data_IF_563940014458
#
_entry.id   IF_563940014458
#
_cell.length_a   1.000
_cell.length_b   1.000
_cell.length_c   1.000
_cell.angle_alpha   90.00
_cell.angle_beta   90.00
_cell.angle_gamma   90.00
#
_symmetry.space_group_name_H-M   'P 1'
#
loop_
_entity.id
_entity.type
_entity.pdbx_description
1 polymer ?
#
# COMPACT_ATOMS: atom_id res chain seq x y z
N UNK A 1 -4.35 -11.99 1.85
CA UNK A 1 -3.68 -12.58 3.05
C UNK A 1 -2.37 -12.76 2.79
N UNK A 2 -1.73 -13.18 2.13
CA UNK A 2 -0.02 -13.20 1.98
C UNK A 2 0.42 -11.47 2.27
N UNK A 3 -0.21 -10.34 1.76
CA UNK A 3 0.19 -9.51 2.00
C UNK A 3 0.13 -8.73 3.15
N UNK A 4 -0.88 -8.79 3.97
CA UNK A 4 -0.55 -8.71 5.29
C UNK A 4 0.50 -8.82 6.09
N UNK A 5 1.18 -9.90 5.89
CA UNK A 5 2.04 -10.46 6.82
C UNK A 5 3.16 -9.91 6.41
N UNK A 6 3.73 -9.43 4.79
CA UNK A 6 4.43 -8.40 4.51
C UNK A 6 4.40 -7.11 4.82
N UNK A 7 2.75 -6.55 5.43
CA UNK A 7 2.82 -5.33 6.31
C UNK A 7 2.83 -5.65 7.63
N UNK A 8 3.67 -6.92 8.26
CA UNK A 8 3.38 -7.34 9.80
C UNK A 8 2.31 -6.90 10.24
N UNK A 9 1.22 -7.47 9.78
CA UNK A 9 -0.25 -7.58 10.08
C UNK A 9 -0.67 -8.86 10.66
N UNK A 10 -1.95 -9.07 11.13
CA UNK A 10 -2.78 -10.25 10.99
C UNK A 10 -3.19 -10.52 9.69
N UNK A 11 -3.54 -11.67 8.83
CA UNK A 11 -3.71 -11.96 7.99
C UNK A 11 -4.81 -11.80 7.80
N UNK A 12 -6.25 -11.53 8.69
CA UNK A 12 -7.72 -10.84 8.15
C UNK A 12 -7.20 -9.50 7.75
N UNK A 13 -6.57 -9.06 8.31
CA UNK A 13 -6.38 -7.76 7.57
C UNK A 13 -6.12 -7.38 5.81
N UNK A 14 -5.92 -8.44 5.65
CA UNK A 14 -5.53 -8.61 3.84
C UNK A 14 -7.15 -9.14 3.37
N UNK A 15 -8.00 -9.08 4.17
CA UNK A 15 -9.39 -9.63 3.42
C UNK A 15 -10.08 -8.46 3.43
N UNK A 16 -10.03 -7.53 4.91
CA UNK A 16 -10.43 -5.64 5.20
C UNK A 16 -10.08 -5.23 4.33
N UNK A 17 -9.06 -4.94 3.82
CA UNK A 17 -8.21 -4.42 2.94
C UNK A 17 -9.19 -4.63 1.31
N UNK A 18 -9.06 -5.93 0.86
CA UNK A 18 -9.18 -6.32 -0.31
C UNK A 18 -10.49 -5.84 -0.30
N UNK A 19 -11.70 -6.41 0.49
CA UNK A 19 -13.49 -5.90 0.17
C UNK A 19 -13.66 -4.48 0.27
N UNK A 20 -13.24 -4.04 1.02
CA UNK A 20 -13.48 -2.28 1.54
C UNK A 20 -12.67 -1.98 0.28
N UNK A 21 -11.44 -2.40 -0.37
CA UNK A 21 -10.80 -1.31 -1.33
C UNK A 21 -12.17 -1.31 -2.90
N UNK A 22 -12.41 -3.60 -3.05
CA UNK A 22 -13.13 -3.41 -4.08
C UNK A 22 -14.74 -2.37 -3.75
N UNK A 23 -15.53 -2.53 -2.64
CA UNK A 23 -16.89 -1.61 -2.47
C UNK A 23 -16.21 -0.27 -2.89
N UNK A 24 -15.28 0.51 -2.38
CA UNK A 24 -14.95 2.11 -3.01
C UNK A 24 -14.93 2.25 -4.55
N UNK A 25 -13.81 1.29 -4.93
CA UNK A 25 -13.49 1.09 -6.50
C UNK A 25 -15.12 1.37 -6.97
N UNK A 26 -15.66 0.02 -6.67
CA UNK A 26 -16.95 -0.06 -7.50
C UNK A 26 -17.94 1.93 -7.55
N UNK A 27 -18.04 2.17 -6.24
CA UNK A 27 -18.76 3.28 -6.02
C UNK A 27 -18.27 4.56 -6.96
N UNK A 28 -16.92 4.42 -6.89
CA UNK A 28 -16.10 6.14 -7.58
C UNK A 28 -15.47 6.13 -8.63
N UNK A 29 -15.18 4.82 -9.01
CA UNK A 29 -13.95 4.38 -10.13
C UNK A 29 -14.79 4.29 -11.38
N UNK A 30 -13.79 5.28 -12.34
CA UNK A 30 -14.45 4.87 -13.86
C UNK A 30 -14.11 4.06 -14.83
N UNK A 31 -13.10 3.25 -14.49
CA UNK A 31 -12.60 2.16 -15.40
C UNK A 31 -13.01 0.92 -15.33
N UNK A 32 -13.83 -0.07 -16.02
CA UNK A 32 -14.52 -1.20 -16.07
C UNK A 32 -13.50 -2.58 -15.59
N UNK A 33 -12.25 -2.47 -16.06
CA UNK A 33 -11.40 -3.25 -16.38
C UNK A 33 -10.32 -3.68 -15.05
N UNK A 34 -10.13 -2.58 -14.44
CA UNK A 34 -9.14 -2.20 -13.34
C UNK A 34 -9.56 -2.74 -12.28
N UNK A 35 -9.08 -3.83 -11.59
CA UNK A 35 -8.95 -4.61 -10.06
C UNK A 35 -8.35 -4.07 -9.19
N UNK A 36 -8.73 -3.24 -8.33
CA UNK A 36 -8.11 -3.00 -7.03
C UNK A 36 -8.22 -4.05 -6.16
N UNK A 37 -6.88 -4.09 -5.61
CA UNK A 37 -6.65 -4.75 -4.41
C UNK A 37 -5.02 -4.87 -3.95
N UNK A 38 -4.60 -5.35 -2.81
CA UNK A 38 -3.07 -5.95 -1.84
C UNK A 38 -2.38 -5.78 -2.74
N UNK A 39 -1.50 -4.46 -3.16
CA UNK A 39 -0.11 -5.07 -3.70
C UNK A 39 0.92 -5.33 -3.11
N UNK A 40 2.21 -6.01 -3.11
CA UNK A 40 2.85 -6.30 -2.40
C UNK A 40 3.85 -5.09 -2.01
N UNK A 41 4.25 -4.92 -3.19
CA UNK A 41 5.09 -3.34 -3.00
C UNK A 41 4.78 -2.33 -2.01
N UNK A 42 3.69 -1.75 -2.03
CA UNK A 42 3.18 -1.54 -0.75
C UNK A 42 3.27 -1.96 0.52
N UNK A 43 2.35 -3.15 0.32
CA UNK A 43 2.26 -4.00 1.78
C UNK A 43 3.85 -4.09 2.30
N UNK A 44 4.84 -4.05 1.92
CA UNK A 44 6.08 -4.40 2.53
C UNK A 44 6.54 -3.12 2.94
N UNK A 45 6.47 -2.26 1.87
CA UNK A 45 6.58 -0.47 2.79
C UNK A 45 6.04 0.08 3.83
N UNK A 46 4.62 -0.35 3.68
CA UNK A 46 4.02 -0.29 5.42
C UNK A 46 4.53 -1.30 6.57
N UNK A 47 5.11 -2.30 6.19
CA UNK A 47 5.68 -3.25 7.11
C UNK A 47 7.32 -2.47 7.47
N UNK A 48 7.84 -2.25 6.29
CA UNK A 48 9.26 -1.44 7.31
C UNK A 48 8.76 -0.08 8.20
N UNK A 49 7.54 0.19 8.15
CA UNK A 49 7.39 1.68 8.73
C UNK A 49 6.38 1.55 10.07
N UNK A 50 5.97 0.08 10.06
CA UNK A 50 5.38 -0.31 11.48
C UNK A 50 6.36 -0.71 11.74
N UNK A 51 7.40 -1.30 11.60
CA UNK A 51 8.53 -2.20 12.44
C UNK A 51 9.44 -0.79 13.02
N UNK A 52 10.14 0.36 11.94
CA UNK A 52 10.30 1.40 12.49
C UNK A 52 9.75 2.31 13.75
N UNK A 53 8.11 2.33 13.16
CA UNK A 53 7.68 2.88 14.73
C UNK A 53 7.22 2.57 15.82
N UNK A 54 7.37 1.10 15.94
CA UNK A 54 7.77 0.19 16.78
C UNK A 54 9.15 0.22 17.52
N UNK A 55 9.91 -0.18 16.96
CA UNK A 55 11.15 0.13 17.24
C UNK A 55 11.32 1.43 18.55
N UNK A 56 11.09 2.85 17.63
CA UNK A 56 11.19 4.17 18.45
C UNK A 56 9.90 4.20 19.48
N UNK A 57 8.54 3.49 19.14
CA UNK A 57 7.70 3.57 20.43
C UNK A 57 6.94 2.33 20.53
N UNK A 58 7.30 1.24 21.04
CA UNK A 58 6.99 0.25 20.99
C UNK A 58 5.34 -0.02 22.05
N UNK A 59 5.11 1.03 22.42
CA UNK A 59 3.73 0.86 22.86
C UNK A 59 2.48 1.32 22.14
N UNK A 60 3.14 0.93 20.75
CA UNK A 60 1.53 1.42 19.81
C UNK A 60 1.98 -0.02 18.95
N UNK A 61 0.17 -0.32 18.79
CA UNK A 61 0.16 -1.71 18.19
C UNK A 61 0.27 -1.61 16.72
N UNK A 62 0.82 -2.81 16.21
CA UNK A 62 1.05 -2.41 14.49
C UNK A 62 -0.33 -2.00 13.82
N UNK A 63 -1.19 -2.68 13.58
CA UNK A 63 -2.75 -2.00 13.22
C UNK A 63 -2.88 -0.83 13.69
N UNK A 64 -2.84 -0.12 14.72
CA UNK A 64 -3.30 1.20 14.75
C UNK A 64 -2.23 2.30 13.91
N UNK A 65 -0.77 2.33 13.85
CA UNK A 65 0.02 2.34 13.02
C UNK A 65 -0.18 2.52 11.41
N UNK A 66 -0.68 1.38 10.92
CA UNK A 66 -1.41 0.96 9.46
C UNK A 66 -2.32 1.91 9.14
N UNK A 67 -3.32 1.53 10.44
CA UNK A 67 -4.61 2.76 10.38
C UNK A 67 -4.65 4.04 10.27
N UNK A 68 -3.49 4.60 10.76
CA UNK A 68 -3.27 5.91 10.86
C UNK A 68 -2.06 6.24 9.30
N UNK A 69 -1.31 5.37 9.21
CA UNK A 69 -0.81 5.87 8.08
C UNK A 69 -1.87 5.22 6.48
N UNK A 70 -2.44 4.36 6.52
CA UNK A 70 -4.09 4.48 5.50
C UNK A 70 -4.58 5.68 5.12
N UNK A 71 -5.27 6.30 7.15
CA UNK A 71 -5.80 7.42 7.07
C UNK A 71 -4.85 8.97 5.97
N UNK A 72 -3.74 9.25 6.53
CA UNK A 72 -2.99 9.80 6.31
C UNK A 72 -2.53 10.20 4.65
N UNK A 73 -2.37 8.24 4.51
CA UNK A 73 -2.17 8.82 2.76
C UNK A 73 -3.61 8.83 1.71
N UNK A 74 -4.80 8.20 2.52
CA UNK A 74 -5.97 8.36 2.12
C UNK A 74 -5.96 9.63 1.70
N UNK A 75 -6.11 10.18 2.86
CA UNK A 75 -6.03 12.07 2.48
C UNK A 75 -5.20 12.70 1.97
N UNK A 76 -4.24 12.47 1.81
CA UNK A 76 -3.22 12.99 0.83
C UNK A 76 -4.03 12.95 -0.80
N UNK A 77 -4.13 11.30 -1.29
CA UNK A 77 -4.56 11.10 -2.52
C UNK A 77 -5.66 11.62 -2.50
N UNK A 78 -6.54 11.74 -1.86
CA UNK A 78 -8.24 12.66 -2.05
C UNK A 78 -7.84 14.41 -2.22
N UNK A 79 -6.71 14.70 -1.57
CA UNK A 79 -6.26 15.95 -1.60
C UNK A 79 -5.79 16.33 -3.09
N UNK A 80 -4.91 15.52 -3.41
CA UNK A 80 -4.42 15.24 -5.05
C UNK A 80 -5.49 15.05 -5.69
N UNK A 81 -6.48 14.30 -5.78
CA UNK A 81 -7.83 14.03 -6.55
C UNK A 81 -8.36 15.06 -7.26
N UNK A 82 -9.05 15.85 -5.30
CA UNK A 82 -9.81 16.90 -5.54
C UNK A 82 -8.76 18.32 -6.34
N UNK A 83 -7.68 18.38 -6.18
CA UNK A 83 -6.96 19.66 -6.91
C UNK A 83 -6.76 19.55 -8.84
N UNK A 84 -7.10 17.88 -8.71
CA UNK A 84 -6.93 17.20 -10.41
C UNK A 84 -5.07 17.54 -10.90
N UNK A 85 -4.32 17.09 -9.97
CA UNK A 85 -3.27 16.54 -9.70
C UNK A 85 -2.62 15.51 -10.67
N UNK A 86 -3.53 15.03 -11.13
CA UNK A 86 -2.88 13.40 -11.72
C UNK A 86 -1.92 13.70 -13.29
N UNK A 87 -2.09 14.62 -13.73
CA UNK A 87 -1.49 14.94 -14.89
C UNK A 87 0.20 14.69 -14.47
N UNK A 88 0.16 14.86 -13.40
CA UNK A 88 1.82 14.83 -12.96
C UNK A 88 2.30 13.49 -12.79
N UNK A 89 1.22 12.23 -13.12
CA UNK A 89 1.96 11.01 -12.91
C UNK A 89 2.14 10.57 -14.62
N UNK A 90 1.82 11.22 -15.45
CA UNK A 90 1.77 11.67 -16.84
C UNK A 90 3.86 11.73 -17.05
N UNK A 91 4.23 12.39 -16.27
CA UNK A 91 5.75 12.50 -16.09
C UNK A 91 6.72 11.86 -15.77
N UNK A 92 6.23 11.01 -15.15
CA UNK A 92 6.38 9.40 -14.61
C UNK A 92 7.22 8.44 -15.37
N UNK A 93 8.23 8.44 -16.33
CA UNK A 93 9.07 7.52 -17.11
C UNK A 93 8.71 6.19 -16.64
N UNK A 94 8.17 5.45 -17.85
CA UNK A 94 7.80 3.62 -17.71
C UNK A 94 9.02 2.96 -17.12
N UNK A 95 10.52 3.57 -17.71
CA UNK A 95 11.22 2.40 -17.38
C UNK A 95 12.01 2.82 -15.63
N UNK A 96 11.46 3.69 -15.36
CA UNK A 96 11.86 4.52 -14.01
C UNK A 96 10.46 3.18 -13.06
N UNK A 97 9.54 3.29 -13.27
CA UNK A 97 8.59 2.32 -12.83
C UNK A 97 9.14 0.96 -12.45
N UNK A 98 9.44 0.59 -13.89
CA UNK A 98 9.75 -1.25 -14.27
C UNK A 98 10.85 -1.32 -13.22
N UNK A 99 11.61 -0.74 -13.72
CA UNK A 99 12.66 -0.84 -12.49
C UNK A 99 12.83 -0.65 -11.06
N UNK A 100 11.92 0.09 -10.49
CA UNK A 100 11.32 0.18 -9.33
C UNK A 100 10.63 -1.23 -8.95
N UNK A 101 9.79 -1.75 -9.54
CA UNK A 101 8.94 -2.40 -9.52
C UNK A 101 9.53 -3.83 -9.17
N UNK A 102 10.89 -4.27 -10.32
CA UNK A 102 11.72 -5.44 -10.57
C UNK A 102 12.64 -5.16 -9.15
N UNK A 103 13.22 -4.25 -8.67
CA UNK A 103 14.37 -3.73 -7.52
C UNK A 103 13.08 -4.70 -6.22
N UNK A 104 12.01 -3.42 -6.36
CA UNK A 104 11.28 -4.30 -4.82
C UNK A 104 10.65 -6.58 -4.84
N UNK A 105 10.56 -6.39 -6.12
CA UNK A 105 10.70 -7.85 -6.47
C UNK A 105 11.70 -8.93 -6.23
N UNK A 106 12.81 -7.87 -6.19
CA UNK A 106 14.06 -8.89 -5.63
C UNK A 106 14.23 -8.87 -4.06
N UNK A 107 13.84 -7.37 -3.65
CA UNK A 107 13.93 -7.12 -2.47
C UNK A 107 13.03 -8.15 -1.56
N UNK A 108 11.64 -8.55 -2.04
CA UNK A 108 10.68 -9.45 -1.85
C UNK A 108 11.24 -10.21 -1.36
N UNK A 109 11.71 -11.25 -2.42
CA UNK A 109 11.96 -12.31 -2.82
C UNK A 109 13.38 -12.93 -1.64
N UNK A 110 14.34 -11.32 -1.53
CA UNK A 110 15.56 -12.11 -1.27
C UNK A 110 14.83 -12.22 0.98
N UNK A 111 13.84 -11.30 1.14
CA UNK A 111 13.47 -11.41 2.29
C UNK A 111 12.16 -12.67 2.71
N UNK A 112 11.92 -13.07 1.87
CA UNK A 112 11.07 -14.56 1.97
C UNK A 112 12.17 -15.66 2.17
N UNK A 113 13.19 -15.46 1.99
CA UNK A 113 14.47 -16.58 2.05
C UNK A 113 14.86 -16.16 3.95
N UNK A 114 15.05 -17.77 4.26
CA UNK A 114 15.53 -17.76 5.78
C UNK A 114 16.90 -17.48 5.94
#
# INVERSE_FOLDING_TARGET
MAYALLAQLSAEYGLYTSFVGFLLYWAFATSKDITIGTVAVMSQLVGNIVLRVRDDHPQYAPEDIARSLALISGAVLLFIGLTRLGWIVEFIPLVAITSFMTGAAFSIACGQVP
#
